data_IF_187226648033
#
_entry.id   IF_187226648033
#
_cell.length_a   1.000
_cell.length_b   1.000
_cell.length_c   1.000
_cell.angle_alpha   90.00
_cell.angle_beta   90.00
_cell.angle_gamma   90.00
#
_symmetry.space_group_name_H-M   'P 1'
#
loop_
_entity.id
_entity.type
_entity.pdbx_description
1 polymer ?
#
# COMPACT_ATOMS: atom_id res chain seq x y z
N UNK A 1 12.93 -8.31 2.53
CA UNK A 1 11.86 -8.74 1.37
C UNK A 1 11.24 -7.57 0.43
N UNK A 2 10.68 -6.27 1.14
CA UNK A 2 10.19 -5.11 0.39
C UNK A 2 11.07 -4.43 -0.10
N UNK A 3 12.63 -4.49 0.49
CA UNK A 3 14.00 -3.92 -0.29
C UNK A 3 13.93 -3.82 -1.95
N UNK A 4 13.52 -5.61 -2.09
CA UNK A 4 13.32 -6.11 -3.47
C UNK A 4 12.14 -5.19 -4.71
N UNK A 5 11.32 -4.50 -3.92
CA UNK A 5 10.20 -4.06 -4.42
C UNK A 5 10.63 -2.37 -3.73
N UNK A 6 11.58 -1.86 -3.78
CA UNK A 6 12.06 -0.67 -3.57
C UNK A 6 12.10 -0.13 -2.16
N UNK A 7 11.76 -0.79 -1.10
CA UNK A 7 11.74 -0.25 0.22
C UNK A 7 13.10 0.37 0.88
N UNK A 8 13.09 1.54 1.18
CA UNK A 8 14.25 2.35 1.37
C UNK A 8 14.38 2.75 2.87
N UNK A 9 15.37 3.22 3.39
CA UNK A 9 15.74 3.77 4.34
C UNK A 9 15.13 5.44 4.71
N UNK A 10 14.93 5.83 3.67
CA UNK A 10 13.58 7.27 3.30
C UNK A 10 12.15 6.51 3.65
N UNK A 11 11.84 5.84 2.54
CA UNK A 11 10.37 5.43 3.23
C UNK A 11 10.31 4.51 4.60
N UNK A 12 11.30 4.33 5.07
CA UNK A 12 11.01 3.94 6.47
C UNK A 12 10.84 4.78 6.91
N UNK A 13 11.53 5.65 7.01
CA UNK A 13 11.09 7.49 8.14
C UNK A 13 10.25 7.83 7.36
N UNK A 14 9.71 8.18 6.44
CA UNK A 14 8.43 8.33 5.86
C UNK A 14 7.31 7.66 6.45
N UNK A 15 7.23 6.06 6.87
CA UNK A 15 6.41 5.68 7.42
C UNK A 15 5.89 5.50 9.13
N UNK A 16 7.44 5.81 9.24
CA UNK A 16 7.55 5.87 10.88
C UNK A 16 5.90 6.47 11.66
N UNK A 17 5.44 7.54 11.44
CA UNK A 17 3.80 8.01 12.06
C UNK A 17 2.97 6.96 11.95
N UNK A 18 2.86 5.74 10.80
CA UNK A 18 1.98 5.31 11.04
C UNK A 18 2.55 3.38 11.23
N UNK A 19 3.43 3.08 11.66
CA UNK A 19 4.39 2.27 12.39
C UNK A 19 4.11 2.28 14.22
N UNK A 20 3.51 3.43 14.24
CA UNK A 20 3.66 3.81 15.35
C UNK A 20 1.98 3.57 16.02
N UNK A 21 1.35 3.11 14.88
CA UNK A 21 0.33 3.20 15.07
C UNK A 21 -0.58 1.44 14.36
N UNK A 22 0.90 1.08 14.47
CA UNK A 22 0.55 -0.73 14.49
C UNK A 22 0.10 -1.00 12.76
N UNK A 23 0.32 0.06 12.27
CA UNK A 23 0.14 0.00 10.44
C UNK A 23 1.85 -1.03 10.22
N UNK A 24 1.25 -1.83 9.03
CA UNK A 24 2.27 -2.58 8.44
C UNK A 24 2.50 -1.84 6.86
N UNK A 25 4.03 -1.78 6.44
CA UNK A 25 3.73 -0.88 5.22
C UNK A 25 3.84 -2.12 3.77
N UNK A 26 2.73 -1.79 2.90
CA UNK A 26 2.64 -2.43 1.68
C UNK A 26 2.73 -1.80 0.61
N UNK A 27 3.55 -2.36 -0.67
CA UNK A 27 3.06 -2.22 -1.63
C UNK A 27 2.09 -2.65 -2.95
N UNK A 28 1.34 -1.69 -3.46
CA UNK A 28 0.37 -2.00 -4.59
C UNK A 28 1.44 -2.70 -5.59
N UNK A 29 1.22 -4.07 -5.84
CA UNK A 29 1.98 -4.65 -6.68
C UNK A 29 1.16 -5.29 -8.07
N UNK A 30 -0.88 -5.02 -7.96
CA UNK A 30 -1.21 -5.08 -8.85
C UNK A 30 -2.80 -4.75 -8.43
N UNK A 31 -3.45 -4.48 -9.54
CA UNK A 31 -4.80 -3.77 -9.43
C UNK A 31 -5.81 -4.71 -10.76
N UNK A 32 -6.39 -5.07 -10.25
CA UNK A 32 -7.02 -6.15 -11.08
C UNK A 32 -8.93 -5.83 -10.98
N UNK A 33 -9.91 -4.98 -11.40
CA UNK A 33 -11.06 -5.58 -11.22
C UNK A 33 -11.60 -5.03 -9.87
N UNK A 34 -11.31 -4.47 -9.10
CA UNK A 34 -10.88 -3.52 -8.34
C UNK A 34 -11.03 -4.29 -6.98
N UNK A 35 -9.83 -4.89 -7.27
CA UNK A 35 -8.64 -5.50 -6.27
C UNK A 35 -7.28 -5.55 -6.41
N UNK A 36 -6.90 -4.89 -4.90
CA UNK A 36 -5.42 -4.54 -5.14
C UNK A 36 -4.80 -5.79 -4.61
N UNK A 37 -3.41 -6.15 -5.10
CA UNK A 37 -2.92 -7.19 -4.98
C UNK A 37 -1.50 -6.40 -4.27
N UNK A 38 -0.74 -6.61 -2.83
CA UNK A 38 -0.15 -6.10 -1.87
C UNK A 38 0.94 -6.90 -1.65
N UNK A 39 2.45 -6.10 -1.58
CA UNK A 39 3.58 -7.18 -1.27
C UNK A 39 3.71 -6.75 0.31
N UNK A 40 4.06 -7.24 1.36
CA UNK A 40 3.83 -6.61 2.79
C UNK A 40 5.15 -7.51 3.37
N UNK A 41 6.28 -7.52 4.40
CA UNK A 41 7.12 -7.84 4.52
C UNK A 41 6.87 -9.32 5.08
N UNK A 42 5.47 -9.95 5.23
CA UNK A 42 5.17 -11.24 5.82
C UNK A 42 4.59 -12.06 3.93
N UNK A 43 4.42 -11.41 3.01
CA UNK A 43 4.50 -11.94 1.52
C UNK A 43 3.37 -11.12 1.34
N UNK A 44 2.59 -11.56 -0.12
CA UNK A 44 1.90 -11.01 -1.06
C UNK A 44 0.37 -10.89 -0.12
N UNK A 45 -0.93 -9.81 -0.55
CA UNK A 45 -2.13 -10.21 0.77
C UNK A 45 -3.02 -9.59 -0.47
N UNK A 46 -4.31 -9.84 -0.76
CA UNK A 46 -5.01 -8.71 -1.37
C UNK A 46 -5.52 -7.57 -0.31
N UNK A 47 -5.51 -6.69 -1.00
CA UNK A 47 -6.27 -5.33 -0.54
C UNK A 47 -7.74 -4.73 -0.58
N UNK A 48 -8.11 -4.20 0.00
CA UNK A 48 -9.42 -3.56 -0.28
C UNK A 48 -8.99 -2.13 0.06
N UNK A 49 -9.63 -1.16 -0.49
CA UNK A 49 -9.97 0.35 0.09
C UNK A 49 -10.85 0.80 1.10
N UNK A 50 -10.63 1.13 2.12
CA UNK A 50 -11.48 1.50 3.42
C UNK A 50 -12.74 2.06 2.59
N UNK A 51 -14.34 2.02 3.37
CA UNK A 51 -15.25 2.09 2.51
C UNK A 51 -15.24 4.10 2.51
N UNK A 52 -14.78 5.01 3.20
CA UNK A 52 -14.56 6.36 2.93
C UNK A 52 -13.95 6.43 1.97
N UNK A 53 -12.78 5.63 1.97
CA UNK A 53 -11.73 6.59 0.89
C UNK A 53 -12.61 5.76 -0.87
N UNK A 54 -12.51 4.70 -1.00
CA UNK A 54 -13.50 4.37 -1.99
C UNK A 54 -14.69 5.30 -2.50
N UNK A 55 -14.95 6.16 -1.51
CA UNK A 55 -16.98 7.29 -1.42
C UNK A 55 -16.05 8.52 -1.62
N UNK A 56 -15.04 8.52 -1.27
CA UNK A 56 -14.23 10.51 -1.66
C UNK A 56 -13.50 10.93 -2.84
N UNK A 57 -12.77 8.99 -3.23
CA UNK A 57 -11.80 9.34 -4.23
C UNK A 57 -12.27 9.67 -5.56
N UNK A 58 -12.09 11.23 -5.99
CA UNK A 58 -12.09 11.31 -7.45
C UNK A 58 -11.54 10.03 -8.32
N UNK A 59 -12.10 10.46 -9.50
CA UNK A 59 -11.60 9.44 -10.38
C UNK A 59 -10.01 9.70 -11.07
N UNK A 60 -9.44 8.56 -10.52
CA UNK A 60 -8.02 8.33 -10.76
C UNK A 60 -7.11 8.29 -9.03
N UNK A 61 -7.57 8.81 -8.55
CA UNK A 61 -7.34 9.37 -6.79
C UNK A 61 -7.12 7.74 -6.34
N UNK A 62 -7.54 7.13 -6.38
CA UNK A 62 -7.83 5.31 -6.01
C UNK A 62 -5.53 5.05 -6.16
N UNK A 63 -5.52 4.07 -5.54
CA UNK A 63 -4.07 3.89 -5.32
C UNK A 63 -4.03 2.63 -6.75
N UNK A 64 -2.62 2.97 -7.24
CA UNK A 64 -1.73 2.32 -8.44
C UNK A 64 -0.66 1.78 -8.00
N UNK A 65 -0.83 0.58 -9.06
CA UNK A 65 0.95 0.09 -9.18
C UNK A 65 1.95 0.83 -8.83
N UNK A 66 2.11 0.66 -7.52
CA UNK A 66 3.44 1.48 -7.36
C UNK A 66 3.60 1.84 -6.02
N UNK A 67 2.36 2.48 -5.92
CA UNK A 67 2.24 3.02 -4.72
C UNK A 67 1.83 2.28 -3.50
N UNK A 68 2.65 2.94 -1.82
CA UNK A 68 3.25 2.65 -0.79
C UNK A 68 2.03 2.81 0.25
#
# INVERSE_FOLDING_TARGET
MLDLYGWSGARQREFAPHAAQNFAPARVVAHHRGLWRLITEAGEIAGRLSGRLALEAAPGEHPVVGDW
#
